data_IF_308108629258
#
_entry.id   IF_308108629258
#
_cell.length_a   1.000
_cell.length_b   1.000
_cell.length_c   1.000
_cell.angle_alpha   90.00
_cell.angle_beta   90.00
_cell.angle_gamma   90.00
#
_symmetry.space_group_name_H-M   'P 1'
#
loop_
_entity.id
_entity.type
_entity.pdbx_description
1 polymer ?
#
# COMPACT_ATOMS: atom_id res chain seq x y z
N UNK A 1 -9.50 25.44 19.45
CA UNK A 1 -8.29 25.67 18.35
C UNK A 1 -8.03 26.13 17.03
N UNK A 2 -7.60 26.80 16.81
CA UNK A 2 -7.52 27.05 15.10
C UNK A 2 -7.05 25.59 14.75
N UNK A 3 -8.08 25.58 13.93
CA UNK A 3 -7.65 24.06 12.88
C UNK A 3 -6.94 24.16 12.04
N UNK A 4 -6.48 25.38 11.46
CA UNK A 4 -5.39 25.23 10.89
C UNK A 4 -3.73 25.12 11.74
N UNK A 5 -3.93 25.84 12.57
CA UNK A 5 -2.59 25.74 13.78
C UNK A 5 -2.50 24.31 13.76
N UNK A 6 -3.53 23.22 14.01
CA UNK A 6 -3.38 21.65 14.96
C UNK A 6 -3.04 21.33 12.93
N UNK A 7 -3.45 21.95 12.35
CA UNK A 7 -3.25 20.44 10.77
C UNK A 7 -1.64 20.98 10.54
N UNK A 8 -0.98 22.26 11.10
CA UNK A 8 0.00 22.73 10.55
C UNK A 8 1.01 22.00 11.20
N UNK A 9 0.81 22.04 12.51
CA UNK A 9 1.53 21.13 13.93
C UNK A 9 1.37 19.50 13.84
N UNK A 10 0.49 18.98 12.41
CA UNK A 10 0.48 17.55 12.63
C UNK A 10 1.22 17.55 11.58
N UNK A 11 1.26 18.24 10.57
CA UNK A 11 2.13 17.68 9.21
C UNK A 11 3.83 18.10 9.25
N UNK A 12 3.88 19.10 10.78
CA UNK A 12 5.30 19.31 10.65
C UNK A 12 5.68 17.87 11.42
N UNK A 13 4.84 17.43 12.34
CA UNK A 13 4.95 16.16 13.38
C UNK A 13 5.41 14.85 12.33
N UNK A 14 4.40 14.91 11.32
CA UNK A 14 4.87 14.36 10.16
C UNK A 14 5.98 14.19 9.37
N UNK A 15 6.10 14.90 9.01
CA UNK A 15 7.84 15.57 8.43
C UNK A 15 9.13 15.03 9.19
N UNK A 16 8.36 15.12 10.33
CA UNK A 16 10.02 14.84 11.33
C UNK A 16 9.73 13.30 11.66
N UNK A 17 8.67 12.32 11.84
CA UNK A 17 8.44 11.14 11.54
C UNK A 17 8.06 10.77 13.18
N UNK A 18 7.27 12.00 14.10
CA UNK A 18 6.87 11.77 15.52
C UNK A 18 5.49 11.96 15.45
N UNK A 19 4.49 12.19 14.25
CA UNK A 19 3.34 11.86 14.15
C UNK A 19 2.87 10.62 15.06
N UNK A 20 1.75 10.70 16.41
CA UNK A 20 1.50 9.76 16.73
C UNK A 20 0.42 9.01 15.85
N UNK A 21 0.13 7.79 15.65
CA UNK A 21 -0.53 6.59 14.91
C UNK A 21 -2.09 7.17 14.74
N UNK A 22 -2.48 7.74 15.88
CA UNK A 22 -3.78 7.65 16.10
C UNK A 22 -4.22 8.93 15.14
N UNK A 23 -3.21 9.39 14.97
CA UNK A 23 -3.75 11.45 13.87
C UNK A 23 -3.01 11.02 12.70
N UNK A 24 -2.05 9.71 11.99
CA UNK A 24 -2.06 9.32 10.87
C UNK A 24 -2.66 9.60 9.67
N UNK A 25 -3.76 8.90 9.87
CA UNK A 25 -4.79 8.84 8.89
C UNK A 25 -5.46 9.64 8.49
N UNK A 26 -5.86 10.90 9.14
CA UNK A 26 -6.12 12.04 9.58
C UNK A 26 -5.49 12.94 8.56
N UNK A 27 -4.08 12.71 8.96
CA UNK A 27 -2.97 14.31 8.50
C UNK A 27 -3.10 13.39 7.20
N UNK A 28 -2.97 12.68 6.46
CA UNK A 28 -2.64 11.88 5.36
C UNK A 28 -3.70 12.19 4.46
N UNK A 29 -5.11 11.61 4.87
CA UNK A 29 -6.27 12.21 4.15
C UNK A 29 -6.02 14.01 4.00
N UNK A 30 -5.93 15.17 5.19
CA UNK A 30 -5.67 16.13 4.70
C UNK A 30 -4.59 16.45 4.24
N UNK A 31 -3.59 15.67 3.47
CA UNK A 31 -2.54 16.29 2.36
C UNK A 31 -3.09 16.14 1.03
N UNK A 32 -4.56 15.63 0.73
CA UNK A 32 -5.15 15.51 -0.92
C UNK A 32 -5.75 17.41 -1.09
N UNK A 33 -5.76 18.00 0.01
CA UNK A 33 -5.66 19.66 -0.20
C UNK A 33 -4.66 20.31 -0.34
N UNK A 34 -4.48 20.78 -1.65
CA UNK A 34 -3.40 21.38 -2.06
C UNK A 34 -2.33 22.42 -1.46
N UNK A 35 -2.73 23.44 -0.21
CA UNK A 35 -2.65 24.35 1.08
C UNK A 35 -1.83 22.57 1.71
N UNK A 36 -2.32 22.17 2.20
CA UNK A 36 -1.20 21.06 2.88
C UNK A 36 -0.13 20.34 2.49
N UNK A 37 -0.70 19.96 0.88
CA UNK A 37 0.63 19.38 0.54
C UNK A 37 1.80 20.67 0.27
N UNK A 38 1.58 21.90 0.44
CA UNK A 38 2.65 22.79 0.12
C UNK A 38 3.22 23.28 1.33
N UNK A 39 2.46 22.78 2.48
CA UNK A 39 2.97 23.11 3.95
C UNK A 39 4.12 22.04 4.19
N UNK A 40 3.63 20.66 3.73
CA UNK A 40 4.40 19.70 4.35
C UNK A 40 6.03 20.06 2.98
N UNK A 41 5.40 20.34 1.99
CA UNK A 41 6.88 20.27 0.83
C UNK A 41 7.67 21.49 1.70
N UNK A 42 7.44 22.77 2.11
CA UNK A 42 8.04 23.26 2.81
C UNK A 42 9.09 23.40 4.22
N UNK A 43 8.37 22.57 4.86
CA UNK A 43 8.67 21.69 6.11
C UNK A 43 10.46 20.99 5.56
N UNK A 44 10.26 19.71 4.53
CA UNK A 44 11.17 19.13 4.28
C UNK A 44 12.31 20.20 3.18
N UNK A 45 11.77 20.88 2.55
CA UNK A 45 12.99 21.95 1.97
C UNK A 45 13.61 22.53 3.06
N UNK A 46 13.29 23.44 3.89
CA UNK A 46 13.76 23.87 5.19
C UNK A 46 14.63 22.64 5.69
N UNK A 47 14.18 21.79 6.42
CA UNK A 47 15.43 20.23 6.95
C UNK A 47 16.33 19.87 5.76
N UNK A 48 15.71 19.85 4.71
CA UNK A 48 16.70 19.83 3.61
C UNK A 48 18.20 20.96 3.16
N UNK A 49 17.97 21.90 3.47
CA UNK A 49 18.75 23.08 3.48
C UNK A 49 19.26 23.22 4.27
N UNK A 50 18.81 23.10 6.16
CA UNK A 50 19.57 23.31 7.16
C UNK A 50 20.62 21.38 7.20
N UNK A 51 20.12 20.64 6.42
CA UNK A 51 21.35 19.39 6.41
C UNK A 51 22.54 19.33 5.17
N UNK A 52 22.58 20.80 4.38
CA UNK A 52 23.03 20.65 3.50
C UNK A 52 22.64 19.92 1.97
N UNK A 53 21.58 19.49 1.84
CA UNK A 53 21.43 18.73 1.06
C UNK A 53 21.90 19.42 -0.26
N UNK A 54 22.28 18.52 -1.58
CA UNK A 54 22.67 19.39 -2.77
C UNK A 54 21.72 19.42 -3.75
N UNK A 55 21.24 18.46 -4.10
CA UNK A 55 19.77 17.77 -4.80
C UNK A 55 18.58 18.26 -4.37
N UNK A 56 17.90 18.90 -5.09
CA UNK A 56 16.86 19.22 -5.65
C UNK A 56 16.02 18.71 -6.58
N UNK A 57 15.04 17.73 -6.25
CA UNK A 57 14.41 17.09 -7.30
C UNK A 57 13.62 18.70 -8.58
N UNK A 58 13.11 18.37 -9.84
CA UNK A 58 12.31 19.52 -10.38
C UNK A 58 11.25 19.85 -9.49
N UNK A 59 10.71 20.91 -9.49
CA UNK A 59 9.01 21.14 -9.03
C UNK A 59 8.04 20.13 -9.01
N UNK A 60 8.06 19.32 -10.69
CA UNK A 60 7.17 18.70 -11.32
C UNK A 60 7.69 17.30 -10.98
N UNK A 61 8.52 17.02 -10.41
CA UNK A 61 9.30 15.43 -10.23
C UNK A 61 7.75 14.16 -9.70
N UNK A 62 7.70 15.06 -8.17
CA UNK A 62 6.63 14.34 -7.29
C UNK A 62 5.18 14.35 -8.48
N UNK A 63 5.02 15.43 -9.24
CA UNK A 63 3.67 15.43 -9.93
C UNK A 63 4.04 14.41 -11.28
N UNK A 64 5.17 14.30 -11.93
CA UNK A 64 5.84 13.55 -13.08
C UNK A 64 5.43 11.90 -12.36
N UNK A 65 5.58 11.39 -11.01
CA UNK A 65 5.95 10.73 -10.54
C UNK A 65 4.12 10.09 -10.01
N UNK A 66 3.44 10.61 -9.39
CA UNK A 66 2.12 10.54 -9.50
C UNK A 66 1.22 10.23 -10.29
N UNK A 67 1.59 10.97 -11.50
CA UNK A 67 0.64 10.84 -13.12
C UNK A 67 1.15 9.51 -13.35
N UNK A 68 2.36 8.89 -13.35
CA UNK A 68 2.90 7.31 -13.28
C UNK A 68 2.34 6.53 -12.74
N UNK A 69 2.33 6.70 -11.60
CA UNK A 69 1.35 6.19 -10.58
C UNK A 69 0.38 5.83 -10.28
N UNK A 70 -0.24 6.82 -10.72
CA UNK A 70 -2.02 6.83 -11.39
C UNK A 70 -2.13 6.01 -12.72
N UNK A 71 -1.50 6.03 -13.28
CA UNK A 71 -1.41 4.92 -14.55
C UNK A 71 -1.36 3.77 -14.47
N UNK A 72 -0.25 3.42 -13.63
CA UNK A 72 -0.41 1.60 -13.07
C UNK A 72 -1.59 0.98 -12.83
N UNK A 73 -2.23 2.07 -11.61
CA UNK A 73 -3.95 1.36 -10.43
C UNK A 73 -4.66 1.28 -12.06
N UNK A 74 -4.82 1.99 -12.91
CA UNK A 74 -5.82 2.04 -14.30
C UNK A 74 -5.34 0.63 -14.69
N UNK A 75 -3.87 0.48 -15.12
CA UNK A 75 -3.35 -0.75 -15.81
C UNK A 75 -3.81 -2.09 -14.92
N UNK A 76 -3.69 -2.16 -13.94
CA UNK A 76 -3.80 -3.62 -12.97
C UNK A 76 -5.27 -3.78 -12.60
N UNK A 77 -6.43 -2.78 -13.08
CA UNK A 77 -7.78 -3.30 -13.13
C UNK A 77 -7.97 -3.31 -14.12
N UNK A 78 -7.12 -2.90 -15.45
CA UNK A 78 -7.71 -3.48 -17.05
C UNK A 78 -7.26 -4.90 -16.66
N UNK A 79 -5.91 -5.55 -16.31
CA UNK A 79 -5.60 -6.50 -16.62
C UNK A 79 -6.23 -7.46 -15.73
N UNK A 80 -6.90 -6.95 -14.81
CA UNK A 80 -7.97 -8.23 -14.05
C UNK A 80 -9.33 -8.17 -14.51
N UNK A 81 -9.92 -7.14 -15.11
CA UNK A 81 -11.09 -7.42 -16.35
C UNK A 81 -10.82 -7.94 -17.85
N UNK A 82 -9.27 -8.30 -17.68
CA UNK A 82 -9.26 -9.11 -19.38
C UNK A 82 -8.97 -10.75 -18.81
N UNK A 83 -8.46 -11.21 -17.40
CA UNK A 83 -8.73 -12.60 -17.39
C UNK A 83 -10.45 -13.33 -18.02
N UNK A 84 -10.51 -13.83 -18.91
CA UNK A 84 -11.69 -14.62 -19.76
C UNK A 84 -11.98 -15.53 -18.14
N UNK A 85 -13.10 -15.16 -17.66
CA UNK A 85 -13.78 -15.90 -16.73
C UNK A 85 -14.36 -17.39 -17.46
N UNK A 86 -12.93 -18.05 -17.29
CA UNK A 86 -13.21 -19.73 -17.76
C UNK A 86 -13.41 -20.56 -16.95
N UNK A 87 -15.05 -20.86 -17.46
CA UNK A 87 -15.80 -22.39 -16.50
C UNK A 87 -16.61 -22.11 -15.85
N UNK A 88 -17.69 -22.30 -15.92
CA UNK A 88 -18.85 -22.38 -15.45
C UNK A 88 -20.54 -22.62 -16.74
N UNK A 89 -20.58 -23.71 -17.50
CA UNK A 89 -21.68 -24.07 -17.86
C UNK A 89 -22.59 -24.41 -16.95
N UNK A 90 -23.14 -23.97 -16.29
CA UNK A 90 -24.34 -24.49 -15.65
C UNK A 90 -25.80 -24.36 -16.77
N UNK A 91 -25.61 -25.75 -17.04
CA UNK A 91 -27.37 -26.01 -17.96
C UNK A 91 -28.40 -25.50 -17.38
N UNK A 92 -29.36 -25.28 -17.41
CA UNK A 92 -30.86 -24.87 -17.04
C UNK A 92 -31.36 -25.75 -16.33
N UNK A 93 -31.26 -26.44 -15.29
CA UNK A 93 -32.58 -27.27 -14.80
C UNK A 93 -33.00 -26.93 -13.82
N UNK A 94 -34.41 -26.69 -13.96
CA UNK A 94 -35.55 -26.50 -13.14
C UNK A 94 -36.46 -27.60 -13.07
N UNK A 95 -37.38 -28.07 -11.85
CA UNK A 95 -37.36 -28.29 -10.37
C UNK A 95 -37.56 -29.36 -9.70
N UNK A 96 -37.00 -29.13 -8.61
CA UNK A 96 -37.34 -30.29 -7.67
C UNK A 96 -37.29 -29.62 -6.09
N UNK A 97 -38.55 -29.31 -5.53
CA UNK A 97 -38.85 -28.97 -4.40
C UNK A 97 -38.52 -29.99 -3.27
N UNK A 98 -37.82 -29.99 -2.79
CA UNK A 98 -37.77 -30.06 -0.94
C UNK A 98 -37.05 -29.70 -0.15
N UNK A 99 -37.28 -28.74 0.79
CA UNK A 99 -37.46 -28.68 1.98
C UNK A 99 -36.76 -29.86 3.07
N UNK A 100 -35.82 -28.73 4.19
CA UNK A 100 -35.46 -29.44 4.93
C UNK A 100 -33.69 -29.73 5.49
N UNK A 101 -33.33 -29.04 5.95
CA UNK A 101 -32.60 -29.06 7.28
C UNK A 101 -31.52 -29.76 7.46
N UNK A 102 -30.18 -29.30 8.29
CA UNK A 102 -29.61 -29.76 9.36
C UNK A 102 -28.75 -31.11 8.78
N UNK A 103 -27.55 -30.37 9.20
CA UNK A 103 -26.23 -30.79 9.90
C UNK A 103 -25.36 -30.93 9.36
N UNK A 104 -24.39 -30.11 10.65
CA UNK A 104 -23.09 -30.43 10.30
C UNK A 104 -22.54 -31.75 10.92
N UNK A 105 -21.31 -32.24 9.82
CA UNK A 105 -20.60 -32.74 11.75
C UNK A 105 -19.07 -32.02 10.85
N UNK A 106 -18.01 -31.67 11.69
CA UNK A 106 -16.67 -31.73 12.33
C UNK A 106 -16.43 -32.82 11.90
N UNK A 107 -15.32 -33.06 11.28
CA UNK A 107 -14.26 -33.68 11.19
C UNK A 107 -12.75 -33.18 11.21
N UNK A 108 -11.93 -33.55 12.67
CA UNK A 108 -10.94 -33.08 12.54
C UNK A 108 -9.74 -34.28 12.27
N UNK A 109 -8.51 -33.97 11.68
CA UNK A 109 -7.48 -34.73 11.52
C UNK A 109 -6.37 -34.36 10.60
N UNK A 110 -5.15 -34.43 10.52
CA UNK A 110 -4.08 -34.45 11.34
C UNK A 110 -2.69 -34.09 10.83
N UNK A 111 -1.89 -33.78 11.77
CA UNK A 111 -0.45 -33.80 11.01
C UNK A 111 0.03 -34.35 9.55
N UNK A 112 1.19 -33.43 9.26
CA UNK A 112 2.46 -33.91 9.49
C UNK A 112 3.76 -32.46 8.19
N UNK A 113 4.57 -31.76 9.42
CA UNK A 113 5.85 -32.54 9.56
C UNK A 113 6.45 -32.29 8.34
N UNK A 114 7.07 -30.77 8.43
CA UNK A 114 8.42 -30.54 8.85
C UNK A 114 9.77 -31.36 7.53
N UNK A 115 10.20 -30.81 7.23
CA UNK A 115 11.47 -31.05 6.22
C UNK A 115 12.29 -29.32 5.95
N UNK A 116 13.27 -28.67 6.78
CA UNK A 116 14.83 -29.26 7.16
C UNK A 116 15.38 -29.38 6.22
N UNK A 117 15.52 -28.42 4.91
CA UNK A 117 17.51 -28.30 5.54
C UNK A 117 18.06 -28.67 4.13
N UNK A 118 19.62 -28.25 4.59
CA UNK A 118 20.51 -26.67 4.24
C UNK A 118 21.37 -27.25 3.05
N UNK A 119 22.21 -26.03 3.19
CA UNK A 119 23.96 -26.13 2.73
C UNK A 119 23.92 -25.64 1.20
N UNK A 120 25.34 -24.61 1.16
CA UNK A 120 25.88 -24.50 0.15
C UNK A 120 26.57 -22.89 0.19
N UNK A 121 27.75 -22.78 0.81
CA UNK A 121 28.89 -22.16 0.96
C UNK A 121 29.43 -21.83 -0.01
N UNK A 122 30.57 -21.08 -0.28
CA UNK A 122 31.54 -20.58 -1.63
C UNK A 122 31.31 -20.11 -2.75
N UNK A 123 32.03 -19.00 -3.22
CA UNK A 123 33.36 -18.54 -2.84
C UNK A 123 33.41 -17.24 -3.80
N UNK A 124 34.24 -16.42 -2.92
CA UNK A 124 35.26 -15.16 -3.69
C UNK A 124 36.47 -15.49 -4.66
N UNK A 125 36.42 -15.11 -5.54
CA UNK A 125 37.82 -14.71 -5.98
C UNK A 125 38.50 -13.49 -6.31
N UNK A 126 39.78 -13.53 -5.74
CA UNK A 126 40.72 -12.14 -5.12
C UNK A 126 41.60 -11.47 -6.49
N UNK A 127 42.23 -10.76 -6.78
CA UNK A 127 43.24 -10.17 -7.07
C UNK A 127 43.31 -9.99 -8.63
N UNK A 128 44.12 -9.48 -9.79
CA UNK A 128 45.07 -8.43 -8.95
C UNK A 128 44.96 -7.14 -9.20
#
# INVERSE_FOLDING_TARGET
MDTLKSLHENISALADGELPDSELELTLAALNDPEARLAWQSYHLVGDVLRGAEARPGLDFAARVALRLAAEDGADAAAQAAQPAAGGAHQPAAPAQAAQQSQVPVQAADAAARQTGPGGALAAPILP
#
